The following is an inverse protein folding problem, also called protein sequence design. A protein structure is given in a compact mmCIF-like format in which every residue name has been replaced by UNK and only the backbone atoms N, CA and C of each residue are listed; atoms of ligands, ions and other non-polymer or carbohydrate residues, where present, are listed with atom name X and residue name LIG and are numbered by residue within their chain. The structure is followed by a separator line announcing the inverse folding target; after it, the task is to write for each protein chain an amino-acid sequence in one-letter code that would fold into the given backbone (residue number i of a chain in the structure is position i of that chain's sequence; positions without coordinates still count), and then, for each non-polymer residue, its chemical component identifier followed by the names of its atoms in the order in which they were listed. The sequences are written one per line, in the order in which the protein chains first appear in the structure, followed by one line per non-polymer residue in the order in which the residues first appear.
data_IF_671813987568
#
_entry.id   IF_671813987568
#
_cell.length_a   1.000
_cell.length_b   1.000
_cell.length_c   1.000
_cell.angle_alpha   90.00
_cell.angle_beta   90.00
_cell.angle_gamma   90.00
#
_symmetry.space_group_name_H-M   'P 1'
#
loop_
_entity.id
_entity.type
_entity.pdbx_description
1 polymer ?
#
# COMPACT_ATOMS: atom_id res chain seq x y z
N UNK A 1 20.18 14.92 -10.41
CA UNK A 1 19.05 15.00 -9.68
C UNK A 1 18.39 13.64 -8.89
N UNK A 2 17.93 13.97 -8.37
CA UNK A 2 17.31 12.41 -7.82
C UNK A 2 15.32 12.22 -7.24
N UNK A 3 14.98 11.22 -7.94
CA UNK A 3 13.31 11.00 -7.52
C UNK A 3 13.07 10.37 -6.38
N UNK A 4 12.03 10.64 -5.61
CA UNK A 4 11.57 10.47 -4.49
C UNK A 4 10.12 10.06 -4.56
N UNK A 5 9.74 8.71 -4.45
CA UNK A 5 8.67 8.45 -3.82
C UNK A 5 8.45 7.73 -2.04
N UNK A 6 7.49 8.59 -2.13
CA UNK A 6 6.53 8.32 -0.52
C UNK A 6 5.94 7.14 -0.79
N UNK A 7 5.62 6.01 0.01
CA UNK A 7 4.73 5.27 0.04
C UNK A 7 3.65 5.47 1.54
N UNK A 8 2.89 6.00 1.63
CA UNK A 8 2.24 6.45 2.39
C UNK A 8 0.76 5.32 2.82
N UNK A 9 0.63 4.51 3.99
CA UNK A 9 -0.12 3.34 4.38
C UNK A 9 -1.01 4.38 4.69
N UNK A 10 -3.07 4.32 4.32
CA UNK A 10 -3.59 4.71 5.19
C UNK A 10 -3.62 4.42 6.34
N UNK A 11 -4.11 5.79 7.25
CA UNK A 11 -4.58 5.31 8.64
C UNK A 11 -5.34 3.90 8.87
N UNK A 12 -5.83 4.14 10.44
CA UNK A 12 -6.34 3.38 10.64
C UNK A 12 -7.66 3.57 10.71
N UNK A 13 -8.62 2.48 9.81
CA UNK A 13 -9.77 2.15 9.26
C UNK A 13 -10.71 2.26 10.87
N UNK A 14 -12.26 2.35 10.52
CA UNK A 14 -13.39 3.08 11.13
C UNK A 14 -14.09 1.77 11.39
N UNK A 15 -13.38 0.14 11.43
CA UNK A 15 -14.30 -1.42 11.68
C UNK A 15 -13.37 -1.74 12.58
N UNK A 16 -13.85 -3.48 12.96
CA UNK A 16 -13.55 -4.25 13.65
C UNK A 16 -12.45 -4.97 13.19
N UNK A 17 -11.15 -5.52 13.69
CA UNK A 17 -10.43 -6.53 13.04
C UNK A 17 -11.15 -7.10 12.41
N UNK A 18 -10.30 -7.44 10.68
CA UNK A 18 -10.47 -7.99 9.57
C UNK A 18 -9.74 -7.67 8.36
N UNK A 19 -9.95 -8.58 7.71
CA UNK A 19 -9.16 -8.09 6.19
C UNK A 19 -9.76 -7.41 5.59
N UNK A 20 -9.18 -6.31 5.67
CA UNK A 20 -9.76 -5.35 4.14
C UNK A 20 -9.29 -5.02 3.17
N UNK A 21 -9.92 -5.43 1.84
CA UNK A 21 -9.19 -5.70 0.89
C UNK A 21 -9.82 -4.84 -0.07
N UNK A 22 -10.85 -5.29 -0.68
CA UNK A 22 -11.79 -4.80 -1.42
C UNK A 22 -12.81 -3.77 -0.57
N UNK A 23 -13.35 -4.61 0.51
CA UNK A 23 -13.98 -3.94 1.40
C UNK A 23 -14.18 -2.17 1.61
N UNK A 24 -14.67 -1.24 0.80
CA UNK A 24 -14.92 0.42 0.95
C UNK A 24 -15.16 0.69 2.07
N UNK A 25 -14.42 0.62 3.32
CA UNK A 25 -14.28 0.93 4.67
C UNK A 25 -13.41 1.90 4.67
N UNK A 26 -14.25 3.31 5.61
CA UNK A 26 -13.93 4.76 5.90
C UNK A 26 -12.31 4.57 7.29
N UNK A 27 -11.57 5.43 6.59
CA UNK A 27 -10.34 5.57 7.53
C UNK A 27 -11.11 6.34 8.73
N UNK A 28 -11.01 6.06 9.89
CA UNK A 28 -11.10 6.43 11.36
C UNK A 28 -10.39 8.28 11.38
N UNK A 29 -11.32 9.16 12.13
CA UNK A 29 -10.56 10.42 12.42
C UNK A 29 -9.34 10.66 13.07
N UNK A 30 -9.16 9.89 13.66
CA UNK A 30 -7.41 9.46 14.46
C UNK A 30 -6.46 9.30 13.68
N UNK A 31 -7.16 8.05 12.12
CA UNK A 31 -6.26 7.68 11.53
C UNK A 31 -6.06 8.22 10.11
N UNK A 32 -7.00 9.22 9.99
CA UNK A 32 -7.20 10.65 8.93
C UNK A 32 -6.00 11.35 9.49
N UNK A 33 -6.09 11.78 10.69
CA UNK A 33 -5.04 12.75 11.80
C UNK A 33 -3.68 12.21 11.73
N UNK A 34 -3.40 11.05 12.47
CA UNK A 34 -2.12 10.22 11.80
C UNK A 34 -1.40 10.32 10.42
N UNK A 35 -2.49 10.28 9.35
CA UNK A 35 -1.92 10.40 7.76
C UNK A 35 -1.84 11.66 7.73
N UNK A 36 -2.36 13.14 8.57
CA UNK A 36 -1.66 13.99 8.02
C UNK A 36 -0.65 14.62 8.58
N UNK A 37 -0.03 14.10 9.82
CA UNK A 37 0.96 14.59 10.62
C UNK A 37 1.68 14.14 9.69
N UNK A 38 2.29 13.94 8.47
CA UNK A 38 3.38 13.43 7.63
C UNK A 38 3.16 14.79 6.81
N UNK A 39 2.08 16.09 6.70
CA UNK A 39 2.25 16.93 5.59
C UNK A 39 3.59 17.91 5.92
N UNK A 40 4.16 17.97 6.75
CA UNK A 40 5.71 18.87 6.70
C UNK A 40 6.84 18.17 5.80
N UNK A 41 6.48 16.30 6.19
CA UNK A 41 7.73 15.67 5.33
C UNK A 41 6.96 15.55 3.68
N UNK A 42 6.15 15.48 3.40
CA UNK A 42 5.72 15.85 1.82
C UNK A 42 5.42 17.33 1.29
N UNK A 43 5.91 17.94 1.90
CA UNK A 43 5.34 19.70 1.58
C UNK A 43 6.17 19.64 0.13
N UNK A 44 7.46 18.74 -0.28
CA UNK A 44 8.32 19.07 -1.51
C UNK A 44 7.82 18.17 -2.87
N UNK A 45 6.66 17.50 -2.39
CA UNK A 45 5.90 16.62 -3.47
C UNK A 45 5.53 17.25 -4.79
N UNK A 46 5.17 16.65 -5.37
CA UNK A 46 4.91 17.16 -7.15
C UNK A 46 3.62 17.29 -7.61
N UNK A 47 3.36 15.97 -6.87
CA UNK A 47 1.82 14.78 -7.28
C UNK A 47 1.51 13.63 -6.16
N UNK A 48 -0.01 13.49 -6.05
CA UNK A 48 -0.21 12.32 -5.33
C UNK A 48 -0.94 11.71 -6.32
N UNK A 49 -0.82 10.46 -6.29
CA UNK A 49 -1.54 8.98 -6.35
C UNK A 49 -1.67 7.90 -5.15
N UNK A 50 -3.23 7.65 -5.51
CA UNK A 50 -3.86 7.04 -4.34
C UNK A 50 -4.56 5.85 -4.71
N UNK A 51 -4.61 4.96 -4.01
CA UNK A 51 -5.47 3.91 -3.92
C UNK A 51 -7.18 4.83 -4.00
N UNK A 52 -7.72 4.30 -5.08
CA UNK A 52 -9.56 4.04 -5.25
C UNK A 52 -10.26 4.42 -3.96
N UNK A 53 -9.70 3.42 -3.20
CA UNK A 53 -10.44 2.80 -1.94
C UNK A 53 -10.28 4.38 -0.95
N UNK A 54 -11.98 4.52 -0.54
CA UNK A 54 -11.72 5.45 0.52
C UNK A 54 -11.11 5.77 1.35
N UNK A 55 -10.74 4.55 2.76
CA UNK A 55 -9.69 4.85 3.52
C UNK A 55 -8.36 5.17 3.02
N UNK A 56 -7.98 5.38 1.62
CA UNK A 56 -6.74 6.38 1.00
C UNK A 56 -7.42 7.41 0.58
N UNK A 57 -8.17 7.37 -0.46
CA UNK A 57 -8.77 8.51 -1.19
C UNK A 57 -9.09 9.86 -0.32
N UNK A 58 -9.69 9.73 0.72
CA UNK A 58 -9.75 10.35 1.62
C UNK A 58 -9.15 11.60 2.12
N UNK A 59 -7.81 10.67 2.73
CA UNK A 59 -6.66 11.56 3.24
C UNK A 59 -6.07 12.31 2.08
N UNK A 60 -5.68 11.22 0.96
CA UNK A 60 -5.39 11.89 -0.09
C UNK A 60 -5.95 12.77 -0.75
N UNK A 61 -7.09 13.49 -0.73
CA UNK A 61 -7.74 14.51 -1.38
C UNK A 61 -7.38 15.63 -0.25
N UNK A 62 -7.76 15.57 0.93
CA UNK A 62 -7.17 16.80 2.00
C UNK A 62 -5.70 17.04 1.99
N UNK A 63 -4.92 16.26 1.81
CA UNK A 63 -3.77 16.56 1.49
C UNK A 63 -3.33 16.92 0.13
N UNK A 64 -3.79 16.68 -0.64
CA UNK A 64 -3.63 17.05 -1.80
C UNK A 64 -4.09 18.59 -1.98
N UNK A 65 -5.35 18.76 -1.62
CA UNK A 65 -5.85 20.23 -1.27
C UNK A 65 -4.65 21.20 -0.26
N UNK A 66 -4.24 20.70 0.83
CA UNK A 66 -3.38 21.56 1.35
C UNK A 66 -2.11 21.61 0.92
N UNK A 67 -1.51 20.71 0.34
CA UNK A 67 -0.35 21.10 -0.73
C UNK A 67 -0.44 21.60 -2.11
N UNK A 68 -1.26 21.75 -2.17
CA UNK A 68 -2.07 22.72 -4.07
C UNK A 68 -1.00 21.28 -5.27
N UNK A 69 -1.36 20.08 -4.55
CA UNK A 69 -1.09 19.30 -5.69
C UNK A 69 -2.08 18.35 -6.18
N UNK A 70 -1.91 18.06 -7.30
CA UNK A 70 -2.03 17.13 -8.32
C UNK A 70 -2.69 16.17 -7.63
N UNK A 71 -3.83 15.33 -7.81
CA UNK A 71 -4.03 14.04 -7.29
C UNK A 71 -4.97 13.12 -8.18
N UNK A 72 -4.24 12.16 -8.48
CA UNK A 72 -4.85 10.68 -9.66
C UNK A 72 -4.97 9.83 -8.67
N UNK A 73 -5.94 8.53 -9.37
CA UNK A 73 -6.26 7.24 -8.69
C UNK A 73 -5.82 6.28 -9.08
N UNK A 74 -5.04 5.37 -8.91
CA UNK A 74 -4.80 4.19 -9.70
C UNK A 74 -5.68 2.82 -9.30
N UNK A 75 -6.44 2.29 -9.78
CA UNK A 75 -7.00 0.73 -9.33
C UNK A 75 -5.54 -0.02 -9.00
N UNK A 76 -4.50 -0.27 -9.44
CA UNK A 76 -3.41 -0.59 -9.36
C UNK A 76 -2.83 -0.82 -7.76
N UNK A 77 -2.95 0.51 -7.05
CA UNK A 77 -2.50 0.68 -5.51
C UNK A 77 -3.81 0.05 -4.42
N UNK A 78 -4.91 -0.79 -5.16
CA UNK A 78 -5.86 -0.98 -4.14
C UNK A 78 -5.14 -1.96 -3.50
N UNK A 79 -5.78 -2.57 -2.38
CA UNK A 79 -5.20 -3.93 -1.25
C UNK A 79 -5.78 -5.04 -2.12
N UNK A 80 -5.03 -6.43 -1.67
CA UNK A 80 -5.12 -7.35 -2.39
C UNK A 80 -6.53 -8.00 -2.12
N UNK A 81 -8.00 -8.40 -2.93
CA UNK A 81 -8.45 -8.82 -3.07
C UNK A 81 -9.22 -10.20 -1.81
N UNK A 82 -9.62 -9.85 -1.01
CA UNK A 82 -9.33 -11.53 0.32
C UNK A 82 -10.84 -12.44 -0.21
N UNK A 83 -11.40 -11.91 -0.82
CA UNK A 83 -12.31 -12.83 -1.42
C UNK A 83 -14.01 -12.93 -0.45
N UNK A 84 -14.20 -14.22 -0.53
CA UNK A 84 -15.52 -13.99 0.54
C UNK A 84 -15.03 -13.61 2.25
N UNK A 85 -13.87 -13.86 2.59
CA UNK A 85 -13.71 -13.20 4.06
C UNK A 85 -13.43 -11.78 4.09
N UNK A 86 -13.52 -10.75 2.88
CA UNK A 86 -12.83 -9.81 2.29
C UNK A 86 -13.99 -8.89 3.49
N UNK A 87 -13.41 -8.07 4.44
CA UNK A 87 -14.24 -7.25 5.40
C UNK A 87 -14.94 -8.02 6.81
N UNK A 88 -15.11 -9.16 6.92
CA UNK A 88 -15.45 -10.25 8.00
C UNK A 88 -14.90 -10.22 9.42
N UNK A 89 -15.37 -9.41 10.10
CA UNK A 89 -14.80 -9.55 11.65
C UNK A 89 -14.08 -10.47 12.04
N UNK A 90 -12.84 -10.93 12.39
CA UNK A 90 -12.36 -11.96 12.78
C UNK A 90 -13.35 -12.88 13.43
N UNK A 91 -13.84 -12.26 15.00
CA UNK A 91 -14.71 -12.97 15.88
C UNK A 91 -15.84 -13.85 14.74
N UNK A 92 -16.14 -12.94 13.40
CA UNK A 92 -17.03 -13.90 12.77
C UNK A 92 -16.75 -15.02 12.19
N UNK A 93 -15.37 -14.81 11.60
CA UNK A 93 -14.49 -16.51 11.15
C UNK A 93 -14.75 -17.46 11.93
N UNK A 94 -15.47 -18.34 12.10
CA UNK A 94 -14.94 -19.30 13.02
C UNK A 94 -14.82 -20.92 12.22
N UNK A 95 -15.74 -20.93 11.40
CA UNK A 95 -15.73 -22.25 10.68
C UNK A 95 -14.00 -22.21 9.18
N UNK A 96 -14.22 -20.92 9.20
CA UNK A 96 -13.37 -20.27 8.02
C UNK A 96 -12.11 -20.30 8.82
N UNK A 97 -11.69 -20.16 9.79
CA UNK A 97 -10.12 -19.97 10.53
C UNK A 97 -8.70 -20.69 9.79
N UNK A 98 -9.50 -22.22 9.59
CA UNK A 98 -8.08 -23.27 9.21
C UNK A 98 -7.67 -22.39 7.79
N UNK A 99 -8.71 -21.83 6.73
CA UNK A 99 -8.36 -21.50 5.62
C UNK A 99 -7.88 -20.44 6.14
N UNK A 100 -7.96 -18.93 6.42
CA UNK A 100 -7.02 -17.95 7.04
C UNK A 100 -5.50 -18.33 7.26
N UNK A 101 -5.65 -19.44 8.37
CA UNK A 101 -4.77 -19.70 8.76
C UNK A 101 -3.44 -20.28 8.03
N UNK A 102 -4.18 -21.38 6.95
CA UNK A 102 -3.07 -21.94 6.06
C UNK A 102 -2.76 -20.83 4.84
N UNK A 103 -3.37 -19.58 4.73
CA UNK A 103 -3.39 -18.45 3.90
C UNK A 103 -2.30 -17.43 4.41
N UNK A 104 -2.34 -17.41 5.72
CA UNK A 104 -0.91 -16.55 6.64
C UNK A 104 0.22 -17.25 6.51
N UNK A 105 0.05 -19.01 6.47
CA UNK A 105 1.13 -19.45 6.61
C UNK A 105 1.90 -19.43 5.41
N UNK A 106 1.45 -19.95 4.03
CA UNK A 106 2.28 -19.66 2.96
C UNK A 106 1.03 -18.89 2.11
N UNK A 107 0.50 -17.53 1.58
CA UNK A 107 -0.26 -16.54 1.10
C UNK A 107 0.14 -16.98 -0.86
N UNK A 108 1.49 -17.27 -0.75
CA UNK A 108 1.04 -17.67 -2.58
C UNK A 108 1.07 -19.45 -3.22
N UNK A 109 0.93 -20.01 -2.07
CA UNK A 109 0.52 -21.28 -2.29
C UNK A 109 -1.33 -21.83 -1.94
N UNK A 110 -1.70 -20.63 -1.02
CA UNK A 110 -3.24 -20.72 -0.56
C UNK A 110 -3.90 -19.23 -1.03
N UNK A 111 -4.55 -19.70 -2.37
CA UNK A 111 -5.59 -18.32 -2.27
C UNK A 111 -6.72 -18.61 -1.65
N UNK A 112 -7.41 -17.58 -0.82
CA UNK A 112 -8.82 -17.42 -0.71
C UNK A 112 -10.00 -17.90 -1.12
N UNK A 113 -10.83 -18.21 -1.05
CA UNK A 113 -12.38 -18.37 -2.07
C UNK A 113 -12.34 -17.20 -2.60
N UNK A 114 -12.62 -16.83 -4.07
CA UNK A 114 -13.15 -16.15 -4.43
C UNK A 114 -12.04 -14.52 -4.66
N UNK A 115 -10.67 -14.85 -3.67
CA UNK A 115 -10.06 -13.71 -3.67
C UNK A 115 -9.08 -13.85 -4.89
N UNK A 116 -8.31 -12.39 -4.87
CA UNK A 116 -7.33 -12.52 -5.52
C UNK A 116 -5.90 -13.18 -5.51
N UNK A 117 -5.40 -13.92 -5.91
CA UNK A 117 -4.14 -14.62 -6.31
C UNK A 117 -3.09 -13.73 -5.32
N UNK A 118 -1.62 -14.37 -4.82
CA UNK A 118 -0.98 -13.30 -4.53
C UNK A 118 0.17 -13.02 -5.47
N UNK A 119 -0.05 -13.68 -6.77
CA UNK A 119 0.79 -13.80 -8.18
C UNK A 119 -0.04 -12.82 -8.70
N UNK A 120 -1.15 -12.46 -8.97
CA UNK A 120 -1.67 -11.29 -9.72
C UNK A 120 -1.77 -10.36 -8.82
N UNK A 121 -2.21 -9.65 -7.71
CA UNK A 121 -1.66 -9.24 -6.52
C UNK A 121 -0.32 -8.71 -6.59
N UNK A 122 1.06 -9.85 -6.72
CA UNK A 122 2.25 -8.80 -6.80
C UNK A 122 2.26 -8.29 -8.42
N UNK A 123 2.03 -8.66 -9.66
CA UNK A 123 2.28 -8.60 -11.40
C UNK A 123 1.63 -7.07 -11.31
N UNK A 124 0.35 -6.54 -10.95
CA UNK A 124 -0.10 -5.46 -11.04
C UNK A 124 0.73 -4.39 -10.20
N UNK A 125 0.62 -4.89 -9.03
CA UNK A 125 1.49 -3.82 -7.84
C UNK A 125 3.23 -3.21 -8.24
N UNK A 126 3.80 -4.33 -8.63
CA UNK A 126 5.43 -4.31 -9.41
C UNK A 126 4.80 -3.13 -10.64
N UNK A 127 3.82 -4.27 -11.90
CA UNK A 127 4.34 -3.56 -12.69
C UNK A 127 3.62 -2.35 -13.23
N UNK A 128 2.89 -1.57 -11.94
CA UNK A 128 2.96 -0.52 -11.60
C UNK A 128 3.76 0.31 -11.48
N UNK A 129 4.46 0.11 -10.40
CA UNK A 129 5.67 0.23 -9.93
C UNK A 129 7.07 0.38 -10.83
N UNK A 130 7.30 -0.17 -11.42
CA UNK A 130 8.32 -0.28 -12.56
C UNK A 130 7.90 1.04 -14.07
N UNK A 131 6.12 1.24 -13.85
CA UNK A 131 5.85 2.08 -14.77
C UNK A 131 6.38 3.32 -14.58
N UNK A 132 6.16 3.65 -13.25
CA UNK A 132 5.82 5.25 -12.46
C UNK A 132 7.58 5.50 -12.20
N UNK A 133 8.75 4.56 -12.26
CA UNK A 133 10.27 4.67 -11.90
C UNK A 133 10.54 4.84 -13.27
N UNK A 134 10.19 4.26 -14.62
CA UNK A 134 10.89 4.63 -15.42
C UNK A 134 10.44 5.77 -16.16
N UNK A 135 9.03 6.61 -15.91
CA UNK A 135 8.79 7.63 -16.37
C UNK A 135 8.16 8.07 -15.13
N UNK A 136 8.94 8.93 -14.11
CA UNK A 136 8.56 10.03 -13.05
C UNK A 136 7.70 10.94 -13.47
N UNK A 137 7.20 11.20 -13.25
CA UNK A 137 6.26 12.62 -13.31
C UNK A 137 6.76 13.72 -13.03
N UNK A 138 7.41 13.52 -12.17
CA UNK A 138 7.55 14.95 -11.19
C UNK A 138 8.72 14.65 -10.69
N UNK A 139 9.32 15.20 -9.49
CA UNK A 139 11.23 15.13 -9.09
C UNK A 139 10.67 14.18 -7.58
N UNK A 140 9.45 14.48 -6.71
CA UNK A 140 8.77 13.72 -5.94
C UNK A 140 6.78 13.17 -5.87
N UNK A 141 7.51 12.30 -5.66
CA UNK A 141 5.27 11.37 -6.03
C UNK A 141 4.87 10.64 -4.89
N UNK A 142 4.23 11.09 -4.01
CA UNK A 142 3.26 10.12 -2.87
C UNK A 142 2.17 9.40 -3.18
N UNK A 143 2.30 8.26 -3.01
CA UNK A 143 1.73 6.93 -3.37
C UNK A 143 0.67 7.21 -1.66
N UNK A 144 -0.30 7.09 -1.60
CA UNK A 144 -1.30 6.91 -0.77
C UNK A 144 -1.70 5.27 -0.93
N UNK A 145 -1.43 4.48 -0.26
CA UNK A 145 -1.99 3.24 -0.45
C UNK A 145 -2.14 2.23 0.84
N UNK A 146 -1.81 0.89 0.80
CA UNK A 146 -1.49 -0.14 2.00
C UNK A 146 -0.92 -1.16 2.02
N UNK A 147 -0.86 -1.78 3.00
CA UNK A 147 0.23 -2.47 3.76
C UNK A 147 0.90 -3.61 2.73
N UNK A 148 -0.25 -4.51 2.42
CA UNK A 148 0.32 -5.31 1.11
C UNK A 148 1.20 -4.90 -0.22
N UNK A 149 0.38 -3.49 -1.01
CA UNK A 149 0.92 -2.59 -1.77
C UNK A 149 2.52 -2.52 -1.52
N UNK A 150 2.48 -1.72 -0.28
CA UNK A 150 3.86 -1.03 0.20
C UNK A 150 4.43 -2.76 0.14
N UNK A 151 4.70 -3.83 0.68
CA UNK A 151 5.30 -4.86 0.88
C UNK A 151 5.86 -5.15 -0.17
N UNK A 152 4.98 -5.60 -1.68
CA UNK A 152 5.34 -5.58 -2.96
C UNK A 152 6.29 -4.87 -3.89
N UNK A 153 6.30 -3.57 -3.57
CA UNK A 153 6.95 -2.57 -3.67
C UNK A 153 8.44 -2.73 -3.53
N UNK A 154 8.57 -2.85 -1.80
CA UNK A 154 9.31 -3.30 -0.99
C UNK A 154 10.51 -4.48 -1.20
N UNK A 155 9.90 -5.51 -1.46
CA UNK A 155 10.16 -7.02 -2.05
C UNK A 155 10.80 -6.74 -3.61
N UNK A 156 10.09 -6.14 -4.48
CA UNK A 156 10.81 -5.41 -5.84
C UNK A 156 11.88 -4.72 -5.31
N UNK A 157 11.60 -3.73 -5.26
CA UNK A 157 13.13 -2.66 -4.68
C UNK A 157 14.44 -3.22 -4.18
N UNK A 158 14.12 -4.55 -3.03
CA UNK A 158 15.03 -5.31 -2.09
C UNK A 158 15.60 -6.43 -3.18
N UNK A 159 14.71 -7.00 -4.41
CA UNK A 159 15.43 -8.20 -4.97
C UNK A 159 14.76 -9.35 -4.04
N UNK A 160 13.89 -9.27 -2.78
CA UNK A 160 13.30 -10.12 -2.04
C UNK A 160 12.04 -11.09 -2.67
N UNK A 161 12.47 -12.39 -2.21
CA UNK A 161 11.45 -13.38 -2.63
C UNK A 161 9.84 -13.03 -2.12
N UNK A 162 9.14 -12.47 -3.00
CA UNK A 162 7.80 -11.88 -2.75
C UNK A 162 6.58 -13.38 -2.32
N UNK A 163 7.12 -14.12 -2.80
CA UNK A 163 6.41 -15.46 -2.19
C UNK A 163 6.52 -15.67 -0.79
N UNK A 164 8.04 -15.64 -0.54
CA UNK A 164 8.49 -16.16 1.48
C UNK A 164 7.02 -15.76 2.43
N UNK A 165 6.54 -16.35 3.23
CA UNK A 165 5.79 -16.14 4.17
C UNK A 165 6.25 -14.74 5.11
N UNK A 166 7.61 -14.64 5.30
CA UNK A 166 8.39 -14.32 6.50
C UNK A 166 8.05 -12.25 5.35
N UNK A 167 8.01 -12.13 4.63
CA UNK A 167 7.59 -10.79 4.02
C UNK A 167 5.86 -10.42 5.00
N UNK A 168 5.04 -11.01 4.56
CA UNK A 168 3.99 -10.94 5.07
C UNK A 168 4.03 -11.17 6.52
N UNK A 169 4.57 -12.06 7.25
CA UNK A 169 4.45 -11.70 8.84
C UNK A 169 5.62 -11.40 9.49
N UNK A 170 6.66 -10.73 8.87
CA UNK A 170 7.88 -10.56 9.43
C UNK A 170 7.50 -8.55 9.31
N UNK A 171 7.80 -8.16 7.90
CA UNK A 171 7.53 -7.19 7.64
C UNK A 171 6.41 -6.44 8.40
N UNK A 172 7.16 -5.52 9.02
CA UNK A 172 5.42 -4.61 9.63
C UNK A 172 5.76 -3.22 8.65
N UNK A 173 4.33 -2.79 8.35
CA UNK A 173 3.85 -1.50 8.00
C UNK A 173 2.68 -1.11 8.55
N UNK A 174 3.34 -0.56 9.25
CA UNK A 174 2.22 0.46 10.22
C UNK A 174 1.21 1.50 9.71
N UNK A 175 0.03 1.31 10.26
CA UNK A 175 -0.85 2.67 9.76
C UNK A 175 -0.57 3.93 9.60
N UNK A 176 -1.17 4.60 8.64
CA UNK A 176 0.08 5.98 8.81
C UNK A 176 1.29 5.90 8.71
N UNK A 177 2.09 4.69 8.71
CA UNK A 177 3.56 5.08 8.34
C UNK A 177 3.87 5.10 6.49
N UNK A 178 4.74 5.82 6.63
CA UNK A 178 5.64 6.46 5.63
C UNK A 178 7.43 5.91 5.12
N UNK A 179 7.00 5.43 3.83
CA UNK A 179 8.19 4.36 3.41
C UNK A 179 8.68 5.48 2.25
N UNK A 180 10.15 5.91 2.37
CA UNK A 180 11.05 6.62 0.99
C UNK A 180 11.73 5.95 0.72
N UNK A 181 11.39 5.79 -1.14
CA UNK A 181 12.30 5.55 -1.71
C UNK A 181 12.76 6.60 -2.56
N UNK A 182 14.15 6.58 -2.35
CA UNK A 182 14.95 7.60 -3.43
C UNK A 182 15.45 7.04 -4.48
N UNK A 183 15.27 7.20 -5.89
CA UNK A 183 16.08 6.73 -7.11
C UNK A 183 17.18 8.01 -7.56
N UNK A 184 17.80 7.38 -7.77
CA UNK A 184 19.24 8.58 -8.41
C UNK A 184 18.86 8.96 -9.59
N UNK A 185 19.44 9.62 -10.30
CA UNK A 185 18.73 10.33 -12.05
C UNK A 185 20.03 10.00 -12.90
N UNK A 186 20.44 8.55 -12.70
CA UNK A 186 21.66 8.30 -13.23
C UNK A 186 21.22 6.80 -14.17
N UNK A 187 21.83 6.42 -15.28
CA UNK A 187 21.16 4.89 -15.76
C UNK A 187 21.88 3.84 -14.43
N UNK A 188 21.14 2.79 -14.47
CA UNK A 188 21.76 2.07 -13.03
C UNK A 188 21.63 1.95 -11.89
N UNK A 189 21.36 3.54 -11.36
CA UNK A 189 20.28 3.76 -10.08
C UNK A 189 19.95 2.88 -9.61
N UNK A 190 20.17 2.49 -8.29
CA UNK A 190 19.63 1.59 -7.70
C UNK A 190 18.94 2.38 -6.51
N UNK A 191 17.56 2.03 -5.85
CA UNK A 191 17.00 2.56 -5.33
C UNK A 191 17.41 2.39 -3.96
N UNK A 192 17.19 3.84 -2.81
CA UNK A 192 17.53 3.18 -1.60
C UNK A 192 15.74 3.61 -0.45
N UNK A 193 15.66 2.55 0.36
CA UNK A 193 14.91 2.59 1.34
C UNK A 193 14.90 3.49 2.38
N UNK A 194 14.11 4.52 3.18
CA UNK A 194 13.91 4.85 4.18
C UNK A 194 12.77 4.24 4.81
N UNK A 195 12.65 4.27 5.91
CA UNK A 195 11.52 4.41 6.90
C UNK A 195 11.48 4.99 7.50
N UNK A 196 10.35 6.15 7.18
CA UNK A 196 10.33 7.31 8.69
C UNK A 196 9.06 7.44 9.67
#
# INVERSE_FOLDING_TARGET
MAYVFDLLRHGKVNGQPALYGSTDIKVSEAGHDQLMSHHLQLAGASRIISSPLQRCLYSAKVLASELDLKLSTAPTLAECHFGELDGIPFDDITEQWPLLDAFWQSPSSHTLPGAESLRDFHNRVVGFWERIIARPGGNHTVLVTHGGVIRQIISRVLGLDWTSPALYQQLSVSHASLTRITLADYPSAIPVIQFI
#
